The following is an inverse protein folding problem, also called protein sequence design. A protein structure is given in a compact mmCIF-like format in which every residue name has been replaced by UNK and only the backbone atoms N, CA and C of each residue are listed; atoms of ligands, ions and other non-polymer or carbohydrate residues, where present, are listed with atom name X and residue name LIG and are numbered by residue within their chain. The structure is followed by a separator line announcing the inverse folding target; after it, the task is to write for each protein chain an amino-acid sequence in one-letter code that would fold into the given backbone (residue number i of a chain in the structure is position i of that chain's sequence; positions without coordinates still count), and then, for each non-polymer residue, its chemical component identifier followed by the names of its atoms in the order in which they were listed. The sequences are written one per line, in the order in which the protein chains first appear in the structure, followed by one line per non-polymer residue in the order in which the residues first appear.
data_IF_764189514349
#
_entry.id   IF_764189514349
#
_cell.length_a   1.000
_cell.length_b   1.000
_cell.length_c   1.000
_cell.angle_alpha   90.00
_cell.angle_beta   90.00
_cell.angle_gamma   90.00
#
_symmetry.space_group_name_H-M   'P 1'
#
loop_
_entity.id
_entity.type
_entity.pdbx_description
1 polymer ?
#
# COMPACT_ATOMS: atom_id res chain seq x y z
N UNK A 1 29.02 -37.98 34.92
CA UNK A 1 29.47 -36.53 35.24
C UNK A 1 30.33 -36.25 33.98
N UNK A 2 29.30 -35.66 33.00
CA UNK A 2 29.73 -34.74 32.12
C UNK A 2 28.61 -33.97 31.31
N UNK A 3 28.21 -32.60 31.57
CA UNK A 3 27.09 -32.04 30.26
C UNK A 3 28.23 -31.15 29.81
N UNK A 4 28.29 -30.55 28.33
CA UNK A 4 27.94 -29.79 27.50
C UNK A 4 27.38 -29.62 26.28
N UNK A 5 26.11 -28.83 26.02
CA UNK A 5 25.75 -27.88 25.17
C UNK A 5 26.73 -28.60 24.01
N UNK A 6 25.80 -28.41 23.27
CA UNK A 6 25.18 -27.02 22.49
C UNK A 6 23.93 -27.73 21.12
N UNK A 7 22.89 -27.12 21.61
CA UNK A 7 22.04 -26.62 19.58
C UNK A 7 20.36 -26.06 20.21
N UNK A 8 20.75 -25.02 21.32
CA UNK A 8 19.48 -24.25 22.09
C UNK A 8 19.33 -23.18 20.98
N UNK A 9 18.95 -22.70 19.29
CA UNK A 9 18.75 -21.82 18.31
C UNK A 9 18.42 -22.52 17.53
N UNK A 10 17.56 -23.32 17.47
CA UNK A 10 16.01 -23.40 16.50
C UNK A 10 15.60 -22.10 16.57
N UNK A 11 16.18 -21.65 15.36
CA UNK A 11 15.41 -20.58 14.67
C UNK A 11 13.67 -20.12 14.83
N UNK A 12 13.50 -18.96 15.87
CA UNK A 12 12.78 -18.42 15.76
C UNK A 12 11.77 -17.35 14.67
N UNK A 13 11.90 -18.75 13.73
CA UNK A 13 11.59 -18.03 12.39
C UNK A 13 10.06 -18.14 11.90
N UNK A 14 9.77 -16.88 12.48
CA UNK A 14 8.26 -16.20 12.09
C UNK A 14 7.41 -16.75 11.00
N UNK A 15 7.17 -17.81 10.85
CA UNK A 15 6.44 -18.54 9.49
C UNK A 15 5.54 -17.21 9.09
N UNK A 16 6.25 -17.11 7.74
CA UNK A 16 5.20 -16.21 7.02
C UNK A 16 4.10 -16.77 6.91
N UNK A 17 3.11 -16.23 7.40
CA UNK A 17 1.73 -16.97 7.32
C UNK A 17 1.24 -16.62 5.73
N UNK A 18 1.38 -17.50 5.15
CA UNK A 18 0.51 -17.06 3.39
C UNK A 18 -0.64 -17.26 3.94
N UNK A 19 -1.38 -16.00 4.01
CA UNK A 19 -2.42 -15.92 3.41
C UNK A 19 -2.81 -15.85 2.75
N UNK A 20 -3.74 -16.78 1.88
CA UNK A 20 -3.98 -17.51 0.21
C UNK A 20 -3.96 -16.45 -0.53
N UNK A 21 -4.20 -14.78 -0.03
CA UNK A 21 -4.23 -14.14 -1.33
C UNK A 21 -3.02 -12.63 -1.40
N UNK A 22 -1.81 -14.00 -0.97
CA UNK A 22 -0.52 -13.33 -1.35
C UNK A 22 -0.19 -13.43 -2.96
N UNK A 23 -1.17 -14.41 -3.86
CA UNK A 23 -0.58 -14.25 -5.12
C UNK A 23 -1.81 -13.36 -5.99
N UNK A 24 -2.32 -12.41 -5.47
CA UNK A 24 -3.58 -11.65 -5.91
C UNK A 24 -2.78 -10.18 -5.75
N UNK A 25 -2.98 -9.35 -7.28
CA UNK A 25 -2.74 -8.18 -7.30
C UNK A 25 -3.58 -7.11 -7.53
N UNK A 26 -4.38 -6.34 -6.68
CA UNK A 26 -5.68 -5.94 -6.82
C UNK A 26 -4.85 -4.04 -6.89
N UNK A 27 -6.04 -3.85 -8.15
CA UNK A 27 -5.78 -2.15 -8.21
C UNK A 27 -6.90 -1.46 -7.46
N UNK A 28 -6.39 -0.57 -6.67
CA UNK A 28 -6.55 0.37 -5.72
C UNK A 28 -7.08 2.04 -6.54
N UNK A 29 -8.02 1.78 -7.08
CA UNK A 29 -8.74 3.25 -7.99
C UNK A 29 -9.59 4.01 -6.78
N UNK A 30 -9.63 4.04 -6.22
CA UNK A 30 -10.74 4.92 -5.16
C UNK A 30 -9.76 5.86 -4.21
N UNK A 31 -10.52 6.35 -3.80
CA UNK A 31 -9.58 8.14 -3.05
C UNK A 31 -10.68 8.03 -1.57
N UNK A 32 -9.41 8.98 -1.03
CA UNK A 32 -10.13 9.24 0.61
C UNK A 32 -9.55 7.98 1.55
N UNK A 33 -10.78 7.78 2.11
CA UNK A 33 -10.68 6.50 3.05
C UNK A 33 -10.71 5.10 2.72
N UNK A 34 -12.45 5.18 2.47
CA UNK A 34 -13.12 3.69 2.72
C UNK A 34 -12.40 2.40 1.70
N UNK A 35 -12.46 3.38 0.77
CA UNK A 35 -11.99 2.68 -0.65
C UNK A 35 -10.39 1.96 -0.17
N UNK A 36 -9.45 3.28 -0.20
CA UNK A 36 -7.97 2.92 0.23
C UNK A 36 -7.58 1.67 1.61
N UNK A 37 -8.58 2.14 2.68
CA UNK A 37 -8.36 1.40 3.58
C UNK A 37 -8.67 -0.04 3.61
N UNK A 38 -9.81 -0.31 2.58
CA UNK A 38 -10.14 -1.77 2.65
C UNK A 38 -8.63 -2.25 1.66
N UNK A 39 -8.53 -1.71 0.46
CA UNK A 39 -7.09 -2.22 -0.03
C UNK A 39 -5.98 -2.47 0.72
N UNK A 40 -5.89 -1.27 1.58
CA UNK A 40 -4.52 -1.50 2.35
C UNK A 40 -4.97 -2.96 3.38
N UNK A 41 -5.90 -3.32 3.99
CA UNK A 41 -5.96 -4.95 4.52
C UNK A 41 -5.48 -5.52 3.98
N UNK A 42 -5.92 -5.54 2.64
CA UNK A 42 -5.47 -6.59 1.70
C UNK A 42 -3.80 -6.82 1.67
N UNK A 43 -3.51 -5.18 1.54
CA UNK A 43 -2.06 -5.21 1.60
C UNK A 43 -0.98 -5.92 2.75
N UNK A 44 -1.88 -5.11 4.12
CA UNK A 44 -1.47 -5.95 5.08
C UNK A 44 -1.36 -7.57 5.61
N UNK A 45 -2.55 -8.20 4.75
CA UNK A 45 -2.51 -9.59 4.36
C UNK A 45 -2.05 -9.95 3.46
N UNK A 46 -1.06 -9.94 2.82
CA UNK A 46 0.41 -9.99 1.89
C UNK A 46 -0.19 -9.66 0.25
N UNK A 47 -1.38 -8.88 -0.17
CA UNK A 47 -1.62 -9.43 -1.01
C UNK A 47 -0.83 -7.67 -2.01
N UNK A 48 -0.35 -7.73 -3.02
CA UNK A 48 0.51 -7.44 -3.86
C UNK A 48 -0.51 -5.89 -4.22
N UNK A 49 -0.64 -5.05 -3.43
CA UNK A 49 -1.31 -4.12 -4.01
C UNK A 49 -0.85 -2.95 -4.67
N UNK A 50 -1.60 -2.02 -5.53
CA UNK A 50 -1.36 -1.17 -6.52
C UNK A 50 -2.06 0.08 -6.09
N UNK A 51 -1.93 1.03 -5.64
CA UNK A 51 -2.56 2.61 -6.32
C UNK A 51 -2.44 3.08 -7.45
N UNK A 52 -3.65 3.28 -7.90
CA UNK A 52 -3.40 3.85 -9.02
C UNK A 52 -3.99 5.70 -8.52
N UNK A 53 -3.33 6.32 -9.14
CA UNK A 53 -3.62 7.75 -8.60
C UNK A 53 -3.67 8.85 -9.62
N UNK A 54 -4.58 9.69 -9.81
CA UNK A 54 -4.28 10.76 -10.92
C UNK A 54 -3.31 11.69 -10.77
N UNK A 55 -2.73 12.04 -11.78
CA UNK A 55 -1.74 12.97 -12.41
C UNK A 55 -1.74 13.97 -10.96
N UNK A 56 -2.70 14.54 -10.16
CA UNK A 56 -2.90 15.55 -9.49
C UNK A 56 -2.86 14.95 -7.78
N UNK A 57 -2.56 13.70 -7.67
CA UNK A 57 -2.49 12.90 -6.72
C UNK A 57 -3.80 12.57 -5.92
N UNK A 58 -4.21 11.48 -4.79
CA UNK A 58 -5.34 11.59 -4.12
C UNK A 58 -5.58 12.52 -3.35
N UNK A 59 -6.88 13.07 -3.13
CA UNK A 59 -6.95 13.76 -2.17
C UNK A 59 -6.50 13.66 -0.78
N UNK A 60 -6.13 12.24 -0.01
CA UNK A 60 -5.52 12.31 1.31
C UNK A 60 -4.44 13.28 1.38
N UNK A 61 -3.52 13.08 0.19
CA UNK A 61 -2.49 13.65 -0.05
C UNK A 61 -2.15 14.70 0.93
N UNK A 62 -3.66 15.60 0.25
CA UNK A 62 -3.54 17.32 0.80
C UNK A 62 -3.90 17.58 2.26
N UNK A 63 -4.40 16.56 2.88
CA UNK A 63 -4.86 16.58 4.31
C UNK A 63 -4.50 17.02 5.37
N UNK A 64 -4.82 17.79 6.28
CA UNK A 64 -3.36 17.60 7.30
C UNK A 64 -4.17 17.02 8.51
N UNK A 65 -3.13 16.76 9.40
CA UNK A 65 -1.96 16.90 9.86
C UNK A 65 -1.25 16.01 8.86
N UNK A 66 0.10 16.57 8.53
CA UNK A 66 1.42 15.45 7.84
C UNK A 66 2.01 15.17 9.05
N UNK A 67 2.94 13.72 9.08
CA UNK A 67 3.82 13.06 9.90
C UNK A 67 5.03 14.29 10.63
N UNK A 68 5.29 14.40 11.67
CA UNK A 68 6.62 14.96 11.89
C UNK A 68 7.71 14.47 10.91
N UNK A 69 8.48 16.24 10.46
CA UNK A 69 9.24 15.91 9.75
C UNK A 69 9.24 15.56 8.19
N UNK A 70 8.17 15.30 7.71
CA UNK A 70 7.76 14.87 6.55
C UNK A 70 6.69 15.99 5.50
N UNK A 71 6.08 15.91 4.55
CA UNK A 71 5.38 16.25 3.62
C UNK A 71 3.98 15.18 3.26
N UNK A 72 4.45 14.40 4.15
CA UNK A 72 3.33 13.03 4.41
C UNK A 72 2.19 13.33 5.40
N UNK A 73 1.03 13.23 4.33
CA UNK A 73 -0.75 13.50 5.04
C UNK A 73 -0.38 12.17 6.08
N UNK A 74 -0.88 12.54 7.37
CA UNK A 74 -1.20 11.53 8.41
C UNK A 74 -2.04 10.48 7.95
N UNK A 75 -3.64 10.98 7.14
CA UNK A 75 -4.40 10.29 6.59
C UNK A 75 -4.09 9.65 5.59
N UNK A 76 -3.21 9.88 4.58
CA UNK A 76 -2.70 9.25 3.48
C UNK A 76 -1.53 8.34 4.08
N UNK A 77 -0.99 8.24 4.79
CA UNK A 77 -0.22 7.42 5.70
C UNK A 77 -0.79 6.27 6.47
N UNK A 78 -1.81 6.44 6.86
CA UNK A 78 -2.35 5.42 7.63
C UNK A 78 -3.23 4.20 6.56
N UNK A 79 -4.14 4.57 5.32
CA UNK A 79 -4.85 4.03 4.38
C UNK A 79 -3.70 3.45 3.23
N UNK A 80 -2.84 3.99 3.18
CA UNK A 80 -1.94 3.42 1.67
C UNK A 80 -0.66 2.93 2.46
N UNK A 81 -0.59 2.50 3.48
CA UNK A 81 0.72 2.20 3.71
C UNK A 81 0.96 0.26 2.99
N UNK A 82 1.87 0.16 2.70
CA UNK A 82 2.04 -1.52 2.43
C UNK A 82 1.72 -1.37 1.11
N UNK A 83 0.82 -0.71 0.32
CA UNK A 83 1.02 0.11 -1.13
C UNK A 83 1.62 0.03 -2.03
N UNK A 84 2.16 -0.15 -3.44
CA UNK A 84 2.97 0.48 -4.25
C UNK A 84 2.06 1.17 -4.98
N UNK A 85 2.62 2.35 -5.46
CA UNK A 85 1.66 3.65 -6.30
C UNK A 85 2.30 3.99 -7.30
N UNK A 86 1.63 4.29 -8.39
CA UNK A 86 1.58 4.61 -9.52
C UNK A 86 0.81 5.46 -9.83
N UNK A 87 1.11 6.75 -11.07
CA UNK A 87 0.20 7.95 -11.59
C UNK A 87 0.49 7.33 -12.88
N UNK A 88 -0.48 7.11 -13.46
CA UNK A 88 -0.53 7.31 -15.30
C UNK A 88 -0.17 8.95 -15.75
N UNK A 89 0.70 8.30 -16.71
CA UNK A 89 0.87 9.75 -17.37
C UNK A 89 -0.38 10.53 -17.86
N UNK A 90 0.12 11.68 -17.86
CA UNK A 90 -1.60 12.43 -18.72
C UNK A 90 -1.28 12.30 -20.18
N UNK A 91 -2.55 11.74 -20.29
CA UNK A 91 -3.18 11.50 -22.09
C UNK A 91 -2.37 13.27 -22.67
N UNK A 92 -2.18 13.23 -23.67
CA UNK A 92 -1.15 14.61 -24.51
C UNK A 92 -2.74 15.09 -24.66
N UNK A 93 -2.57 16.38 -24.64
CA UNK A 93 -3.66 17.34 -24.29
C UNK A 93 -5.54 17.03 -24.19
N UNK A 94 -5.97 17.27 -23.81
CA UNK A 94 -7.38 16.90 -23.59
C UNK A 94 -7.78 17.08 -25.56
N UNK A 95 -7.63 15.55 -25.24
CA UNK A 95 -8.73 14.86 -26.54
C UNK A 95 -9.91 15.52 -26.56
N UNK A 96 -10.39 16.88 -27.85
CA UNK A 96 -11.27 17.45 -27.66
C UNK A 96 -12.29 16.26 -27.78
N UNK A 97 -13.63 16.28 -27.05
CA UNK A 97 -14.88 15.79 -27.52
C UNK A 97 -15.09 15.30 -28.56
N UNK A 98 -15.00 14.54 -29.34
CA UNK A 98 -15.34 14.24 -30.97
C UNK A 98 -16.59 13.60 -30.80
N UNK A 99 -17.64 14.86 -30.27
CA UNK A 99 -19.23 14.47 -30.30
C UNK A 99 -19.66 15.04 -31.29
N UNK A 100 -20.55 14.28 -31.99
CA UNK A 100 -21.30 14.86 -33.36
C UNK A 100 -22.11 16.30 -33.12
#
# INVERSE_FOLDING_TARGET
MRRSTTSSLQKVFCASVSLGISNLRPADVTTSWAGPMCCNVLADLGADVIKVEIPSGDVSRAVSPNLPGTQVSFMHATVNRNKRSLVPEAPPSPLRPRWP
#
